data_IF_032952677090
#
_entry.id   IF_032952677090
#
_cell.length_a   1.000
_cell.length_b   1.000
_cell.length_c   1.000
_cell.angle_alpha   90.00
_cell.angle_beta   90.00
_cell.angle_gamma   90.00
#
_symmetry.space_group_name_H-M   'P 1'
#
loop_
_entity.id
_entity.type
_entity.pdbx_description
1 polymer ?
#
# COMPACT_ATOMS: atom_id res chain seq x y z
N UNK A 1 13.01 -1.23 18.06
CA UNK A 1 12.12 -0.50 18.28
C UNK A 1 10.89 -0.57 16.95
N UNK A 2 9.50 -0.76 17.37
CA UNK A 2 8.68 -0.58 16.16
C UNK A 2 7.75 0.55 15.97
N UNK A 3 7.98 1.60 15.18
CA UNK A 3 8.01 3.43 15.24
C UNK A 3 6.22 3.25 15.70
N UNK A 4 5.55 2.53 14.42
CA UNK A 4 3.95 3.30 14.37
C UNK A 4 3.49 2.49 15.43
N UNK A 5 3.78 1.76 16.05
CA UNK A 5 3.18 0.95 17.88
C UNK A 5 3.59 1.57 18.95
N UNK A 6 4.68 2.38 19.11
CA UNK A 6 5.56 3.26 20.06
C UNK A 6 6.15 1.82 20.69
N UNK A 7 6.61 1.09 20.69
CA UNK A 7 7.44 -0.33 21.57
C UNK A 7 8.26 -0.75 20.86
N UNK A 8 8.98 -0.89 22.04
CA UNK A 8 10.79 -1.99 21.82
C UNK A 8 10.72 -2.72 21.26
N UNK A 9 9.63 -3.81 21.54
CA UNK A 9 10.02 -5.18 20.73
C UNK A 9 8.48 -5.45 20.08
N UNK A 10 8.44 -5.96 18.99
CA UNK A 10 7.44 -6.42 18.41
C UNK A 10 7.11 -7.70 17.62
N UNK A 11 6.79 -8.61 17.38
CA UNK A 11 6.17 -9.66 16.41
C UNK A 11 5.29 -10.09 15.89
N UNK A 12 4.91 -10.74 15.27
CA UNK A 12 3.60 -11.61 14.58
C UNK A 12 3.61 -12.61 15.19
N UNK A 13 2.69 -13.08 16.03
CA UNK A 13 1.84 -14.36 16.61
C UNK A 13 0.44 -15.34 16.49
N UNK A 14 -0.28 -13.66 16.01
CA UNK A 14 -1.18 -14.16 15.96
C UNK A 14 -2.32 -15.19 14.87
N UNK A 15 -1.39 -15.39 13.77
CA UNK A 15 -2.26 -15.91 12.54
C UNK A 15 -1.31 -16.88 12.03
N UNK A 16 -1.41 -18.12 12.51
CA UNK A 16 -0.47 -18.78 11.75
C UNK A 16 -0.61 -19.33 10.58
N UNK A 17 -1.63 -19.65 10.75
CA UNK A 17 -2.63 -20.24 9.29
C UNK A 17 -2.74 -19.22 7.67
N UNK A 18 -2.21 -18.12 7.66
CA UNK A 18 -1.96 -16.70 7.01
C UNK A 18 -0.68 -16.03 6.83
N UNK A 19 0.02 -16.73 7.96
CA UNK A 19 1.37 -15.69 7.79
C UNK A 19 1.98 -16.79 8.44
N UNK A 20 3.33 -17.23 7.43
CA UNK A 20 4.53 -18.19 7.55
C UNK A 20 5.37 -17.50 8.97
N UNK A 21 5.39 -16.51 8.90
CA UNK A 21 6.11 -15.81 10.40
C UNK A 21 5.56 -15.97 11.60
N UNK A 22 4.12 -16.28 11.91
CA UNK A 22 3.52 -17.21 13.12
C UNK A 22 3.87 -18.10 13.33
N UNK A 23 4.07 -18.95 12.38
CA UNK A 23 4.62 -20.32 12.74
C UNK A 23 5.53 -20.64 13.18
N UNK A 24 6.90 -19.54 12.61
CA UNK A 24 8.52 -19.69 13.35
C UNK A 24 8.31 -19.32 14.49
N UNK A 25 7.25 -18.13 14.89
CA UNK A 25 7.25 -17.79 16.22
C UNK A 25 6.52 -18.98 17.49
N UNK A 26 5.48 -19.73 16.50
CA UNK A 26 4.81 -20.53 17.16
C UNK A 26 5.95 -21.91 17.54
N UNK A 27 6.79 -22.26 16.56
CA UNK A 27 7.43 -23.29 16.65
C UNK A 27 8.66 -22.83 17.81
N UNK A 28 8.95 -22.09 17.91
CA UNK A 28 10.06 -21.13 18.76
C UNK A 28 9.71 -21.14 20.24
N UNK A 29 8.65 -20.48 20.31
CA UNK A 29 7.74 -20.88 21.15
C UNK A 29 7.72 -22.00 22.06
N UNK A 30 7.00 -22.85 21.69
CA UNK A 30 7.08 -24.71 21.73
C UNK A 30 8.75 -24.76 22.19
N UNK A 31 9.88 -24.70 21.33
CA UNK A 31 11.01 -24.93 21.88
C UNK A 31 11.55 -24.29 23.26
N UNK A 32 11.00 -23.26 23.42
CA UNK A 32 11.50 -22.21 24.59
C UNK A 32 10.58 -22.88 26.17
N UNK A 33 9.53 -22.82 25.37
CA UNK A 33 8.80 -24.01 26.68
C UNK A 33 8.87 -25.21 26.92
N UNK A 34 9.65 -25.88 26.23
CA UNK A 34 10.29 -27.31 26.49
C UNK A 34 9.29 -28.09 26.00
N UNK A 35 8.34 -27.69 25.13
CA UNK A 35 7.21 -28.41 24.19
C UNK A 35 7.32 -28.88 23.22
N UNK A 36 8.45 -29.13 22.49
CA UNK A 36 9.14 -29.28 21.31
C UNK A 36 10.53 -29.07 21.30
N UNK A 37 10.55 -30.21 20.38
CA UNK A 37 12.53 -30.26 19.89
C UNK A 37 12.89 -29.05 19.06
N UNK A 38 14.49 -29.04 19.76
CA UNK A 38 14.85 -28.06 18.70
C UNK A 38 15.03 -28.14 17.26
N UNK A 39 14.46 -26.68 16.55
CA UNK A 39 15.05 -26.67 14.60
C UNK A 39 16.16 -26.19 14.85
N UNK A 40 17.50 -27.07 14.13
CA UNK A 40 18.51 -26.77 13.73
C UNK A 40 18.59 -25.67 12.91
N UNK A 41 17.92 -25.73 11.59
CA UNK A 41 17.60 -24.87 10.68
C UNK A 41 16.84 -22.93 11.18
N UNK A 42 16.12 -23.38 12.05
CA UNK A 42 15.84 -21.73 12.58
C UNK A 42 16.81 -21.41 13.83
N UNK A 43 17.92 -22.37 14.20
CA UNK A 43 18.80 -21.50 14.98
C UNK A 43 20.03 -21.01 14.29
N UNK A 44 19.97 -21.54 12.78
CA UNK A 44 20.83 -20.56 11.56
C UNK A 44 20.90 -19.22 11.50
N UNK A 45 21.40 -18.81 11.90
CA UNK A 45 21.82 -16.69 11.60
C UNK A 45 20.97 -16.90 10.17
N UNK A 46 22.41 -17.57 9.21
CA UNK A 46 22.25 -17.53 7.94
C UNK A 46 21.34 -17.04 7.02
N UNK A 47 20.57 -18.98 7.43
CA UNK A 47 19.55 -19.29 6.97
C UNK A 47 17.68 -18.42 7.30
N UNK A 48 17.53 -17.81 8.68
CA UNK A 48 16.88 -17.40 9.54
C UNK A 48 17.03 -15.47 8.51
N UNK A 49 18.22 -15.24 8.53
CA UNK A 49 18.02 -14.11 7.62
C UNK A 49 17.47 -14.19 6.35
N UNK A 50 18.10 -14.74 5.40
CA UNK A 50 17.44 -15.25 3.95
C UNK A 50 15.64 -15.58 4.10
N UNK A 51 15.71 -16.69 5.34
CA UNK A 51 13.85 -16.61 5.45
C UNK A 51 13.39 -15.59 5.86
N UNK A 52 13.69 -14.73 6.55
CA UNK A 52 13.37 -13.19 6.58
C UNK A 52 13.08 -12.33 5.14
N UNK A 53 14.03 -12.71 4.30
CA UNK A 53 14.18 -11.99 3.35
C UNK A 53 13.15 -12.01 2.29
N UNK A 54 13.24 -13.40 2.15
CA UNK A 54 12.08 -13.80 1.36
C UNK A 54 10.58 -14.05 1.79
N UNK A 55 10.31 -13.81 2.91
CA UNK A 55 9.02 -13.19 3.45
C UNK A 55 8.27 -12.01 3.43
N UNK A 56 9.39 -11.45 3.57
CA UNK A 56 9.32 -9.85 3.50
C UNK A 56 8.75 -9.46 2.12
N UNK A 57 9.73 -9.62 0.69
CA UNK A 57 9.63 -10.18 -0.57
C UNK A 57 8.23 -10.66 -0.77
N UNK A 58 7.78 -11.68 -0.27
CA UNK A 58 6.56 -12.41 -0.51
C UNK A 58 5.30 -11.17 0.36
N UNK A 59 5.42 -11.01 1.60
CA UNK A 59 4.31 -10.03 1.88
C UNK A 59 4.19 -8.99 0.78
N UNK A 60 5.31 -8.12 0.54
CA UNK A 60 4.92 -7.09 -0.44
C UNK A 60 4.33 -7.05 -1.79
N UNK A 61 5.19 -8.13 -2.51
CA UNK A 61 4.10 -9.10 -3.45
C UNK A 61 2.64 -9.26 -3.02
N UNK A 62 1.92 -9.72 -2.27
CA UNK A 62 0.50 -10.06 -1.64
C UNK A 62 0.05 -8.94 -1.83
N UNK A 63 0.87 -7.84 -1.35
CA UNK A 63 0.07 -6.60 -1.17
C UNK A 63 -0.14 -5.63 -2.78
N UNK A 64 0.78 -6.00 -3.25
CA UNK A 64 1.00 -5.55 -4.73
C UNK A 64 -0.18 -5.87 -5.57
N UNK A 65 -0.05 -7.21 -5.60
CA UNK A 65 -1.58 -8.50 -6.50
C UNK A 65 -2.58 -7.83 -5.95
N UNK A 66 -3.14 -7.68 -4.64
CA UNK A 66 -4.28 -7.37 -4.07
C UNK A 66 -4.76 -6.01 -4.21
N UNK A 67 -3.61 -5.16 -4.40
CA UNK A 67 -3.98 -3.55 -4.71
C UNK A 67 -4.29 -3.47 -6.61
N UNK A 68 -3.71 -4.36 -7.15
CA UNK A 68 -3.54 -4.39 -8.71
C UNK A 68 -4.99 -5.70 -8.64
N UNK A 69 -5.94 -6.00 -7.97
CA UNK A 69 -6.81 -6.92 -8.14
C UNK A 69 -7.73 -6.13 -7.96
N UNK A 70 -8.12 -5.00 -7.06
CA UNK A 70 -8.66 -4.49 -6.48
C UNK A 70 -9.28 -3.48 -7.54
N UNK A 71 -8.13 -2.40 -8.03
CA UNK A 71 -8.08 -1.66 -9.22
C UNK A 71 -8.50 -1.87 -10.55
N UNK A 72 -8.02 -3.67 -10.71
CA UNK A 72 -8.99 -3.85 -11.76
C UNK A 72 -10.57 -4.17 -12.15
N UNK A 73 -10.38 -4.42 -10.59
CA UNK A 73 -12.09 -5.07 -10.48
C UNK A 73 -12.89 -3.76 -10.17
N UNK A 74 -12.55 -2.79 -9.51
CA UNK A 74 -13.19 -1.39 -9.66
C UNK A 74 -13.31 -0.72 -11.07
N UNK A 75 -12.01 -0.95 -12.21
CA UNK A 75 -12.29 -0.43 -13.40
C UNK A 75 -13.37 -1.56 -14.44
N UNK A 76 -13.91 -2.32 -14.00
CA UNK A 76 -14.40 -3.09 -14.70
C UNK A 76 -15.87 -2.75 -14.21
N UNK A 77 -16.07 -2.39 -12.97
CA UNK A 77 -17.37 -1.83 -12.10
C UNK A 77 -17.87 -0.28 -13.11
N UNK A 78 -16.65 0.54 -12.92
CA UNK A 78 -16.87 1.45 -13.49
C UNK A 78 -17.23 1.35 -15.49
N UNK A 79 -17.04 0.13 -16.34
CA UNK A 79 -17.11 -0.01 -17.23
C UNK A 79 -18.60 0.47 -17.58
N UNK A 80 -18.96 1.24 -18.29
CA UNK A 80 -20.93 1.58 -19.05
C UNK A 80 -21.43 2.18 -18.16
N UNK A 81 -21.16 3.11 -16.77
CA UNK A 81 -21.27 3.67 -15.74
C UNK A 81 -20.57 5.19 -15.64
N UNK A 82 -21.26 6.28 -16.18
CA UNK A 82 -20.96 7.52 -15.74
C UNK A 82 -21.59 8.02 -14.32
N UNK A 83 -20.87 8.09 -13.23
CA UNK A 83 -20.88 9.15 -11.87
C UNK A 83 -20.58 10.45 -11.53
N UNK A 84 -20.99 11.35 -11.21
CA UNK A 84 -20.27 12.56 -10.71
C UNK A 84 -20.17 12.17 -9.04
N UNK A 85 -18.51 12.15 -8.22
CA UNK A 85 -18.30 12.26 -6.85
C UNK A 85 -17.10 13.44 -6.48
N UNK A 86 -17.25 13.53 -5.28
CA UNK A 86 -16.84 14.59 -5.07
C UNK A 86 -15.85 13.72 -4.39
N UNK A 87 -14.48 14.43 -4.94
CA UNK A 87 -12.66 14.00 -4.72
C UNK A 87 -11.79 14.56 -3.94
N UNK A 88 -10.54 14.30 -3.40
CA UNK A 88 -9.92 14.96 -2.18
C UNK A 88 -8.47 15.04 -3.18
N UNK A 89 -7.92 16.20 -3.33
CA UNK A 89 -6.59 16.52 -4.04
C UNK A 89 -5.59 15.57 -2.76
N UNK A 90 -4.75 14.68 -3.05
CA UNK A 90 -4.03 13.94 -2.27
C UNK A 90 -2.06 14.72 -2.93
N UNK A 91 -1.69 15.01 -4.06
CA UNK A 91 -0.56 15.05 -4.53
C UNK A 91 -0.98 16.29 -5.94
N UNK A 92 -0.31 17.83 -6.14
CA UNK A 92 0.02 18.01 -6.91
C UNK A 92 1.52 18.05 -7.80
N UNK A 93 0.94 18.06 -9.09
CA UNK A 93 2.16 17.66 -9.87
C UNK A 93 2.05 18.86 -10.66
N UNK A 94 3.57 19.46 -11.60
CA UNK A 94 3.72 20.02 -12.41
C UNK A 94 2.55 20.14 -13.27
N UNK A 95 2.18 18.92 -14.13
CA UNK A 95 1.19 19.29 -15.25
C UNK A 95 0.28 18.13 -14.51
N UNK A 96 -0.17 17.22 -13.57
CA UNK A 96 -1.30 16.57 -12.89
C UNK A 96 -1.80 17.18 -11.78
N UNK A 97 -2.66 16.40 -11.79
CA UNK A 97 -2.98 16.64 -10.26
C UNK A 97 -3.45 15.00 -9.56
N UNK A 98 -3.39 14.42 -8.56
CA UNK A 98 -3.65 13.38 -7.89
C UNK A 98 -4.76 13.16 -6.87
N UNK A 99 -6.24 12.67 -7.72
CA UNK A 99 -7.21 12.49 -6.71
C UNK A 99 -7.75 11.73 -5.95
N UNK A 100 -8.12 11.37 -5.02
CA UNK A 100 -8.75 10.31 -4.36
C UNK A 100 -10.35 10.79 -4.32
N UNK A 101 -10.92 9.59 -4.91
CA UNK A 101 -12.48 9.26 -4.16
C UNK A 101 -12.57 8.41 -3.46
N UNK A 102 -12.99 9.34 -1.87
CA UNK A 102 -13.14 8.23 -0.99
C UNK A 102 -13.94 6.96 -1.03
N UNK A 103 -15.16 7.27 -1.27
CA UNK A 103 -16.37 5.84 -1.64
C UNK A 103 -16.25 5.26 -1.70
N UNK A 104 -14.81 4.75 -3.52
CA UNK A 104 -14.65 3.99 -4.06
C UNK A 104 -13.05 3.71 -3.42
N UNK A 105 -11.98 4.39 -2.89
CA UNK A 105 -11.04 4.33 -2.25
C UNK A 105 -9.66 4.21 -3.41
N UNK A 106 -10.62 5.19 -4.63
CA UNK A 106 -9.83 5.11 -6.18
C UNK A 106 -9.34 6.19 -5.60
N UNK A 107 -7.51 6.10 -6.34
CA UNK A 107 -6.68 7.11 -6.52
C UNK A 107 -6.76 7.34 -8.00
N UNK A 108 -7.29 8.63 -8.72
CA UNK A 108 -7.18 8.67 -10.50
C UNK A 108 -5.98 9.83 -10.69
N UNK A 109 -5.68 9.76 -11.50
CA UNK A 109 -4.32 11.24 -12.08
C UNK A 109 -4.99 11.61 -13.73
N UNK A 110 -5.75 13.31 -13.02
CA UNK A 110 -6.24 14.26 -14.02
C UNK A 110 -4.98 15.34 -14.30
N UNK A 111 -4.25 15.12 -15.31
CA UNK A 111 -3.71 15.14 -16.53
C UNK A 111 -4.54 16.53 -16.43
N UNK A 112 -3.63 17.80 -16.27
CA UNK A 112 -4.30 19.39 -16.52
C UNK A 112 -3.90 20.17 -18.18
N UNK A 113 -2.87 19.61 -18.75
CA UNK A 113 -3.24 19.81 -20.42
C UNK A 113 -2.90 19.36 -21.24
N UNK A 114 -3.24 18.48 -22.43
CA UNK A 114 -3.46 17.80 -23.45
C UNK A 114 -2.53 17.83 -24.28
N UNK A 115 -1.64 16.89 -24.59
CA UNK A 115 -0.30 17.24 -25.46
C UNK A 115 -0.66 18.51 -26.77
N UNK A 116 -0.18 19.75 -26.29
CA UNK A 116 -0.19 20.10 -27.38
C UNK A 116 -1.02 21.52 -27.05
N UNK A 117 -2.16 21.91 -26.01
CA UNK A 117 -1.85 23.25 -25.73
C UNK A 117 -1.13 23.57 -24.40
N UNK A 118 -1.05 24.83 -24.09
CA UNK A 118 -0.58 25.85 -23.30
C UNK A 118 -2.05 26.42 -22.69
N UNK A 119 -2.58 25.66 -21.86
CA UNK A 119 -3.82 26.57 -20.52
C UNK A 119 -2.91 27.01 -19.96
N UNK A 120 -2.66 28.44 -19.76
CA UNK A 120 -2.10 29.38 -19.11
C UNK A 120 -2.90 29.40 -18.01
N UNK A 121 -3.39 28.17 -17.18
CA UNK A 121 -4.41 28.66 -16.01
C UNK A 121 -4.10 27.86 -15.03
N UNK A 122 -3.04 26.92 -15.23
CA UNK A 122 -2.42 25.94 -14.04
C UNK A 122 -0.87 26.81 -13.38
N UNK A 123 -0.74 27.55 -12.62
CA UNK A 123 0.55 28.04 -11.70
C UNK A 123 1.18 27.22 -10.51
N UNK A 124 1.91 26.15 -11.06
CA UNK A 124 2.63 25.79 -9.63
C UNK A 124 3.43 25.78 -8.82
N UNK A 125 3.52 26.06 -7.69
CA UNK A 125 4.34 26.90 -6.88
C UNK A 125 4.55 25.82 -5.70
N UNK A 126 5.90 25.29 -5.66
CA UNK A 126 6.50 24.27 -4.65
C UNK A 126 5.85 24.17 -2.92
N UNK A 127 5.89 26.18 -2.76
CA UNK A 127 5.48 26.33 -1.64
C UNK A 127 4.40 25.67 -0.87
N UNK A 128 2.96 26.17 -1.81
CA UNK A 128 1.83 26.60 -1.18
C UNK A 128 0.98 25.07 -2.54
N UNK A 129 0.37 24.33 -2.03
CA UNK A 129 -0.53 23.53 -2.64
C UNK A 129 -1.70 24.01 -3.14
N UNK A 130 -1.74 24.08 -4.31
CA UNK A 130 -2.39 25.12 -4.96
C UNK A 130 -4.25 24.91 -5.29
N UNK A 131 -4.80 26.75 -4.75
CA UNK A 131 -6.50 26.44 -5.35
C UNK A 131 -6.96 26.12 -6.50
N UNK A 132 -7.02 25.09 -6.87
CA UNK A 132 -7.84 24.80 -8.08
C UNK A 132 -9.03 24.70 -8.27
N UNK A 133 -9.76 25.78 -8.50
CA UNK A 133 -11.35 26.59 -8.39
C UNK A 133 -11.30 26.15 -10.11
N UNK A 134 -11.79 24.41 -10.36
CA UNK A 134 -12.60 24.27 -11.70
C UNK A 134 -13.79 23.85 -11.28
N UNK A 135 -14.86 24.87 -12.08
CA UNK A 135 -15.98 24.82 -12.89
C UNK A 135 -15.74 24.30 -14.41
N UNK A 136 -16.07 22.44 -14.36
CA UNK A 136 -16.31 22.19 -15.55
C UNK A 136 -16.62 20.82 -15.44
N UNK A 137 -18.40 20.57 -16.40
CA UNK A 137 -18.96 19.58 -16.42
C UNK A 137 -18.58 18.49 -17.10
N UNK A 138 -18.66 17.27 -16.34
CA UNK A 138 -18.15 16.21 -17.47
C UNK A 138 -19.52 15.97 -18.22
#
# INVERSE_FOLDING_TARGET
FHYGLAVPLYTHFTSPIRRYADIIVHRLLAVTCGADATYPDLLDKEKSSNLCQNLNYRNRMAQYAGRASVAFNTHIFFKGKLQDEDGYILYVRKNALQILIPKYGLECTLFLAPKGETSNIFCYNEEVCIKAKCRGKL
#
